data_IF_373042630094
#
_entry.id   IF_373042630094
#
_cell.length_a   1.000
_cell.length_b   1.000
_cell.length_c   1.000
_cell.angle_alpha   90.00
_cell.angle_beta   90.00
_cell.angle_gamma   90.00
#
_symmetry.space_group_name_H-M   'P 1'
#
loop_
_entity.id
_entity.type
_entity.pdbx_description
1 polymer ?
#
# COMPACT_ATOMS: atom_id res chain seq x y z
N UNK A 1 -23.26 -3.76 -7.31
CA UNK A 1 -22.98 -2.26 -7.75
C UNK A 1 -22.65 -2.45 -8.94
N UNK A 2 -22.04 -1.24 -10.01
CA UNK A 2 -22.43 -1.08 -11.28
C UNK A 2 -20.50 -1.89 -11.51
N UNK A 3 -20.44 -2.64 -12.59
CA UNK A 3 -18.54 -3.10 -12.85
C UNK A 3 -18.62 -2.41 -14.16
N UNK A 4 -17.57 -1.53 -13.95
CA UNK A 4 -16.66 -0.64 -15.53
C UNK A 4 -16.16 -1.53 -16.41
N UNK A 5 -16.12 -1.46 -17.32
CA UNK A 5 -15.52 -2.19 -18.35
C UNK A 5 -14.43 -1.00 -18.96
N UNK A 6 -13.32 -1.68 -19.50
CA UNK A 6 -11.91 -0.77 -19.89
C UNK A 6 -11.03 -1.36 -21.24
N UNK A 7 -11.45 -0.62 -22.35
CA UNK A 7 -10.90 -1.44 -23.46
C UNK A 7 -9.33 -0.34 -22.92
N UNK A 8 -8.47 -1.94 -22.67
CA UNK A 8 -6.79 -1.68 -22.98
C UNK A 8 -5.98 -2.09 -24.34
N UNK A 9 -5.53 -1.61 -24.76
CA UNK A 9 -4.57 -1.95 -25.79
C UNK A 9 -2.58 -1.87 -25.64
N UNK A 10 -2.10 -2.56 -26.05
CA UNK A 10 -0.34 -2.25 -26.54
C UNK A 10 -0.20 -0.96 -26.73
N UNK A 11 0.77 0.32 -26.52
CA UNK A 11 0.96 1.43 -27.25
C UNK A 11 2.16 0.88 -28.06
N UNK A 12 1.51 0.69 -29.38
CA UNK A 12 1.55 0.40 -30.93
C UNK A 12 0.51 1.48 -32.07
N UNK A 13 1.18 1.63 -32.94
CA UNK A 13 0.09 2.07 -33.52
C UNK A 13 0.62 1.71 -34.83
N UNK A 14 -0.36 1.46 -35.93
CA UNK A 14 -1.40 1.09 -35.55
C UNK A 14 -1.61 0.13 -34.45
N UNK A 15 -2.66 -0.18 -33.68
CA UNK A 15 -3.20 -1.17 -32.67
C UNK A 15 -4.09 -2.19 -33.35
N UNK A 16 -3.59 -3.66 -33.79
CA UNK A 16 -4.79 -4.69 -34.02
C UNK A 16 -5.69 -4.51 -32.74
N UNK A 17 -6.88 -4.89 -33.46
CA UNK A 17 -8.15 -5.46 -32.74
C UNK A 17 -8.09 -6.51 -31.86
N UNK A 18 -7.36 -7.47 -32.73
CA UNK A 18 -6.85 -9.11 -32.23
C UNK A 18 -5.81 -8.45 -30.93
N UNK A 19 -5.20 -7.23 -30.69
CA UNK A 19 -4.22 -6.99 -29.76
C UNK A 19 -5.11 -5.91 -28.31
N UNK A 20 -6.69 -5.53 -28.62
CA UNK A 20 -7.04 -5.04 -27.73
C UNK A 20 -7.75 -6.08 -26.48
N UNK A 21 -8.12 -5.80 -25.63
CA UNK A 21 -8.54 -6.65 -24.28
C UNK A 21 -9.22 -5.58 -23.71
N UNK A 22 -10.69 -6.38 -22.88
CA UNK A 22 -11.41 -5.84 -22.07
C UNK A 22 -11.59 -6.10 -20.88
N UNK A 23 -10.99 -5.07 -19.78
CA UNK A 23 -10.91 -5.27 -18.39
C UNK A 23 -12.55 -5.10 -17.69
N UNK A 24 -12.69 -5.86 -16.97
CA UNK A 24 -14.05 -6.05 -16.67
C UNK A 24 -13.40 -5.28 -14.77
N UNK A 25 -13.84 -4.29 -14.57
CA UNK A 25 -13.15 -3.80 -13.41
C UNK A 25 -14.25 -3.31 -12.48
N UNK A 26 -13.62 -4.21 -10.78
CA UNK A 26 -14.46 -3.69 -9.74
C UNK A 26 -14.85 -2.19 -9.41
N UNK A 27 -15.53 -1.83 -8.60
CA UNK A 27 -16.00 -0.42 -8.03
C UNK A 27 -14.56 -0.13 -7.48
N UNK A 28 -14.11 1.12 -7.57
CA UNK A 28 -13.01 1.65 -6.89
C UNK A 28 -11.34 1.19 -7.03
N UNK A 29 -11.15 0.40 -8.36
CA UNK A 29 -10.21 -0.20 -8.96
C UNK A 29 -9.27 1.33 -9.20
N UNK A 30 -8.31 0.86 -9.28
CA UNK A 30 -7.28 2.29 -9.43
C UNK A 30 -6.31 1.95 -10.75
N UNK A 31 -5.64 2.66 -11.30
CA UNK A 31 -4.57 2.01 -12.05
C UNK A 31 -3.01 1.70 -11.68
N UNK A 32 -3.47 1.22 -10.19
CA UNK A 32 -2.50 0.32 -9.92
C UNK A 32 -2.46 -0.87 -10.11
N UNK A 33 -3.76 -1.25 -9.84
CA UNK A 33 -5.02 -2.88 -9.75
C UNK A 33 -4.61 -3.10 -11.22
N UNK A 34 -4.89 -2.16 -11.99
CA UNK A 34 -4.89 -2.67 -13.34
C UNK A 34 -3.51 -3.38 -13.41
N UNK A 35 -2.23 -2.27 -13.31
CA UNK A 35 -1.06 -2.86 -13.60
C UNK A 35 -0.81 -3.66 -12.39
N UNK A 36 -0.73 -4.24 -11.45
CA UNK A 36 -1.14 -5.39 -11.07
C UNK A 36 -1.20 -6.59 -11.96
N UNK A 37 -2.60 -6.70 -11.74
CA UNK A 37 -3.39 -7.88 -12.68
C UNK A 37 -2.85 -7.72 -14.20
N UNK A 38 -2.28 -6.98 -14.90
CA UNK A 38 -1.61 -7.20 -16.37
C UNK A 38 -0.09 -7.76 -15.99
N UNK A 39 0.58 -7.10 -15.11
CA UNK A 39 1.96 -7.68 -14.66
C UNK A 39 1.75 -9.49 -14.37
N UNK A 40 0.70 -9.60 -14.01
CA UNK A 40 0.97 -11.46 -13.21
C UNK A 40 0.07 -11.86 -14.02
N UNK A 41 -0.59 -11.20 -15.41
CA UNK A 41 -0.91 -12.31 -16.22
C UNK A 41 0.01 -12.36 -17.53
N UNK A 42 1.04 -11.21 -17.77
CA UNK A 42 1.39 -11.33 -18.56
C UNK A 42 2.89 -11.32 -18.17
N UNK A 43 3.14 -12.37 -16.72
CA UNK A 43 4.14 -12.91 -16.45
C UNK A 43 5.72 -11.94 -16.49
N UNK A 44 5.58 -10.42 -15.96
CA UNK A 44 6.06 -9.53 -16.12
C UNK A 44 6.56 -8.30 -14.96
N UNK A 45 7.22 -7.77 -14.43
CA UNK A 45 7.67 -7.13 -13.40
C UNK A 45 6.50 -5.95 -13.52
N UNK A 46 5.48 -5.60 -12.82
CA UNK A 46 5.09 -4.53 -12.74
C UNK A 46 5.90 -3.14 -12.60
N UNK A 47 6.76 -3.10 -12.53
CA UNK A 47 7.69 -1.67 -12.82
C UNK A 47 7.82 -1.48 -14.11
N UNK A 48 7.86 -2.10 -15.16
CA UNK A 48 7.78 -2.39 -16.51
C UNK A 48 6.77 -2.03 -17.31
N UNK A 49 5.74 -2.00 -16.37
CA UNK A 49 4.54 -1.59 -16.85
C UNK A 49 4.17 -0.19 -16.94
N UNK A 50 3.54 0.53 -17.91
CA UNK A 50 2.80 1.85 -17.70
C UNK A 50 1.69 2.09 -18.06
N UNK A 51 0.74 2.43 -17.60
CA UNK A 51 -0.68 2.55 -17.88
C UNK A 51 -0.92 3.90 -18.60
N UNK A 52 -1.07 4.54 -19.59
CA UNK A 52 -0.82 5.27 -20.26
C UNK A 52 -2.94 5.44 -21.27
N UNK A 53 -2.90 6.95 -21.09
CA UNK A 53 -4.31 7.06 -22.23
C UNK A 53 -3.56 8.15 -22.88
N UNK A 54 -4.40 8.02 -24.08
CA UNK A 54 -4.71 8.97 -25.27
C UNK A 54 -4.76 10.08 -25.27
N UNK A 55 -4.59 10.97 -25.37
CA UNK A 55 -5.29 12.65 -25.44
C UNK A 55 -5.69 12.92 -26.97
N UNK A 56 -6.47 13.82 -27.33
CA UNK A 56 -7.07 14.29 -27.99
C UNK A 56 -5.90 14.67 -28.71
N UNK A 57 -5.16 15.90 -28.50
CA UNK A 57 -4.05 16.18 -29.27
C UNK A 57 -3.09 15.59 -29.40
N UNK A 58 -3.28 13.98 -29.41
CA UNK A 58 -1.79 12.90 -29.89
C UNK A 58 -0.73 12.91 -28.61
N UNK A 59 -1.58 13.38 -28.14
CA UNK A 59 0.00 13.14 -26.70
C UNK A 59 -0.31 11.43 -25.84
N UNK A 60 0.12 10.92 -25.18
CA UNK A 60 0.41 10.42 -24.28
C UNK A 60 0.46 10.41 -22.78
N UNK A 61 -0.42 10.58 -21.83
CA UNK A 61 -0.42 10.78 -20.38
C UNK A 61 -0.04 9.26 -19.72
N UNK A 62 0.91 9.59 -19.18
CA UNK A 62 1.17 8.38 -17.94
C UNK A 62 0.46 8.16 -17.09
N UNK A 63 -0.34 7.40 -16.35
CA UNK A 63 -1.77 7.71 -15.40
C UNK A 63 -0.41 7.34 -14.12
N UNK A 64 -0.92 7.87 -13.38
CA UNK A 64 -0.50 7.28 -11.91
C UNK A 64 -1.30 6.73 -11.48
N UNK A 65 -0.76 5.97 -10.31
CA UNK A 65 -1.31 4.50 -9.89
C UNK A 65 -2.24 4.94 -8.88
N UNK A 66 -3.01 6.06 -8.37
CA UNK A 66 -3.73 6.19 -7.87
C UNK A 66 -4.79 6.84 -8.48
N UNK A 67 -4.96 7.27 -10.06
CA UNK A 67 -6.04 7.67 -10.59
C UNK A 67 -6.74 6.49 -10.47
N UNK A 68 -8.12 6.97 -11.17
CA UNK A 68 -8.88 6.12 -11.48
C UNK A 68 -9.14 5.96 -12.87
N UNK A 69 -8.85 4.65 -13.77
CA UNK A 69 -8.97 4.54 -14.82
C UNK A 69 -10.14 4.70 -16.06
N UNK A 70 -9.62 5.67 -16.97
CA UNK A 70 -11.18 6.01 -18.38
C UNK A 70 -10.75 4.33 -18.87
N UNK A 71 -12.03 5.22 -19.65
CA UNK A 71 -13.17 3.90 -20.68
C UNK A 71 -11.98 3.17 -21.39
N UNK A 72 -10.72 4.32 -22.05
CA UNK A 72 -9.79 3.18 -22.87
C UNK A 72 -8.50 3.94 -22.77
N UNK A 73 -7.41 2.72 -22.41
CA UNK A 73 -6.00 2.65 -22.18
C UNK A 73 -5.17 2.30 -23.22
N UNK A 74 -4.11 2.56 -23.05
CA UNK A 74 -2.79 1.84 -23.66
C UNK A 74 -2.13 1.21 -22.08
N UNK A 75 -1.19 0.32 -22.67
CA UNK A 75 -0.35 0.00 -21.99
C UNK A 75 1.34 -0.18 -22.95
N UNK A 76 2.38 0.67 -22.17
CA UNK A 76 3.75 0.60 -22.41
C UNK A 76 4.30 -0.50 -21.36
N UNK A 77 4.99 -0.98 -22.66
CA UNK A 77 6.38 -2.10 -21.69
C UNK A 77 6.00 -3.40 -21.92
N UNK A 78 5.07 -3.18 -23.22
CA UNK A 78 4.66 -5.01 -24.01
C UNK A 78 4.58 -4.49 -25.12
N UNK A 79 4.98 -5.34 -26.49
CA UNK A 79 4.50 -5.32 -27.45
C UNK A 79 3.17 -6.03 -27.87
N UNK A 80 2.57 -6.61 -27.41
CA UNK A 80 1.40 -7.33 -27.58
C UNK A 80 0.78 -8.05 -26.54
N UNK A 81 -1.17 -8.30 -25.95
CA UNK A 81 -1.54 -8.92 -25.62
C UNK A 81 -1.86 -9.75 -25.96
N UNK A 82 -1.69 -10.43 -26.62
CA UNK A 82 -1.79 -11.49 -27.24
C UNK A 82 -2.31 -12.80 -25.91
N UNK A 83 -1.10 -12.91 -24.86
CA UNK A 83 -1.24 -13.93 -23.81
C UNK A 83 -2.30 -13.04 -23.07
N UNK A 84 -3.13 -12.56 -23.14
CA UNK A 84 -4.53 -12.15 -22.37
C UNK A 84 -5.42 -13.10 -22.79
N UNK A 85 -6.03 -13.34 -21.98
CA UNK A 85 -7.86 -13.64 -21.97
C UNK A 85 -8.15 -12.25 -22.40
N UNK A 86 -9.10 -12.56 -23.70
CA UNK A 86 -9.72 -11.33 -24.14
C UNK A 86 -10.86 -9.97 -23.30
N UNK A 87 -11.17 -11.11 -21.94
CA UNK A 87 -11.52 -10.22 -20.79
C UNK A 87 -10.86 -10.65 -19.06
N UNK A 88 -10.18 -9.67 -18.99
CA UNK A 88 -9.40 -10.00 -17.73
C UNK A 88 -10.38 -8.98 -16.72
N UNK A 89 -10.36 -9.95 -15.49
CA UNK A 89 -11.02 -9.64 -14.31
C UNK A 89 -9.58 -8.36 -13.62
N UNK A 90 -10.05 -7.50 -12.87
CA UNK A 90 -9.42 -6.68 -12.33
C UNK A 90 -10.08 -6.23 -11.11
N UNK A 91 -9.99 -7.03 -10.06
CA UNK A 91 -10.30 -6.32 -8.30
C UNK A 91 -9.36 -6.06 -8.13
N UNK A 92 -9.93 -5.33 -6.60
CA UNK A 92 -9.05 -4.40 -5.94
C UNK A 92 -8.58 -5.97 -5.00
N UNK A 93 -7.49 -5.21 -4.38
CA UNK A 93 -6.81 -6.26 -3.70
C UNK A 93 -7.92 -6.11 -2.15
N UNK A 94 -8.02 -7.57 -1.92
CA UNK A 94 -9.44 -7.54 -0.47
C UNK A 94 -8.43 -6.80 0.23
N UNK A 95 -8.86 -5.38 1.15
CA UNK A 95 -8.47 -5.16 2.16
C UNK A 95 -9.08 -5.40 3.61
N UNK A 96 -8.15 -6.05 4.24
CA UNK A 96 -8.72 -6.66 5.82
C UNK A 96 -10.15 -5.44 6.19
N UNK A 97 -11.05 -5.97 6.38
CA UNK A 97 -12.50 -5.06 6.62
C UNK A 97 -12.81 -5.65 8.39
N UNK A 98 -12.57 -6.74 8.74
CA UNK A 98 -13.11 -7.17 9.88
C UNK A 98 -11.45 -7.52 10.53
N UNK A 99 -11.75 -7.71 11.63
CA UNK A 99 -10.99 -8.23 13.16
C UNK A 99 -11.86 -8.43 14.01
N UNK A 100 -11.44 -9.68 14.49
CA UNK A 100 -12.11 -10.29 15.41
C UNK A 100 -11.76 -10.06 17.14
N UNK A 101 -12.43 -9.92 18.51
CA UNK A 101 -11.65 -9.52 19.77
C UNK A 101 -10.32 -10.03 19.82
N UNK A 102 -10.36 -11.48 19.70
CA UNK A 102 -9.31 -12.33 20.36
C UNK A 102 -8.27 -12.05 19.41
N UNK A 103 -8.42 -11.47 18.34
CA UNK A 103 -7.53 -11.48 17.30
C UNK A 103 -7.01 -10.14 17.45
N UNK A 104 -7.48 -8.51 18.14
CA UNK A 104 -7.29 -7.65 18.49
C UNK A 104 -6.52 -7.44 19.91
N UNK A 105 -6.86 -8.27 20.83
CA UNK A 105 -5.79 -8.46 21.76
C UNK A 105 -4.49 -9.06 21.62
N UNK A 106 -4.87 -10.32 20.68
CA UNK A 106 -3.47 -10.91 20.50
C UNK A 106 -2.52 -10.06 19.32
N UNK A 107 -2.79 -8.92 18.61
CA UNK A 107 -2.17 -7.90 18.08
C UNK A 107 -1.10 -7.05 19.05
N UNK A 108 -2.67 -6.47 20.07
CA UNK A 108 -1.59 -5.46 20.85
C UNK A 108 -0.74 -6.45 21.75
N UNK A 109 -1.40 -7.88 22.40
CA UNK A 109 0.30 -8.43 22.89
C UNK A 109 1.69 -8.62 22.28
N UNK A 110 1.04 -8.44 20.73
CA UNK A 110 2.47 -8.47 20.22
C UNK A 110 3.42 -7.62 19.63
N UNK A 111 2.39 -6.37 19.98
CA UNK A 111 2.92 -5.39 20.26
C UNK A 111 3.42 -4.41 21.19
N UNK A 112 3.27 -5.20 22.44
CA UNK A 112 4.34 -4.88 24.03
C UNK A 112 4.82 -5.70 23.65
N UNK A 113 4.98 -6.99 23.64
CA UNK A 113 6.27 -7.71 23.04
C UNK A 113 7.07 -7.18 22.37
N UNK A 114 6.90 -6.50 20.92
CA UNK A 114 8.06 -6.38 20.45
C UNK A 114 8.42 -4.49 21.03
N UNK A 115 7.66 -4.22 21.95
CA UNK A 115 8.53 -2.75 22.45
C UNK A 115 9.22 -2.83 23.97
N UNK A 116 8.85 -4.41 23.96
CA UNK A 116 9.84 -4.91 25.81
C UNK A 116 11.17 -5.38 24.82
N UNK A 117 11.26 -5.62 23.68
CA UNK A 117 12.66 -5.45 22.85
C UNK A 117 13.68 -4.87 23.75
N UNK A 118 14.29 -5.35 24.60
CA UNK A 118 15.86 -4.41 25.02
C UNK A 118 16.52 -3.92 23.83
N UNK A 119 17.08 -4.56 22.74
CA UNK A 119 17.85 -4.30 21.51
C UNK A 119 16.75 -2.62 20.88
N UNK A 120 15.32 -2.91 20.96
CA UNK A 120 14.85 -1.72 20.81
C UNK A 120 14.96 -0.60 21.53
N UNK A 121 14.65 -1.22 22.71
CA UNK A 121 14.46 0.38 23.78
C UNK A 121 16.14 0.93 23.64
N UNK A 122 17.24 0.09 23.69
CA UNK A 122 18.29 0.67 23.37
C UNK A 122 18.81 1.90 21.99
N UNK A 123 18.22 0.70 20.67
CA UNK A 123 18.70 1.93 19.49
C UNK A 123 17.45 3.34 20.24
N UNK A 124 16.08 3.20 20.61
CA UNK A 124 15.53 4.09 20.79
C UNK A 124 15.86 5.29 21.76
N UNK A 125 16.67 4.56 22.79
CA UNK A 125 16.95 5.69 23.70
C UNK A 125 18.13 6.54 22.82
N UNK A 126 19.30 5.69 22.22
CA UNK A 126 20.20 5.93 21.60
C UNK A 126 20.04 7.28 20.57
N UNK A 127 18.90 6.54 19.88
CA UNK A 127 18.74 7.68 18.80
C UNK A 127 18.03 9.41 19.70
N UNK A 128 17.42 8.92 20.42
CA UNK A 128 16.82 10.24 21.79
C UNK A 128 17.68 11.05 22.47
N UNK A 129 19.17 10.15 22.38
CA UNK A 129 20.35 11.23 22.99
C UNK A 129 21.25 11.97 21.81
N UNK A 130 21.40 11.22 21.06
CA UNK A 130 22.13 11.61 19.70
C UNK A 130 21.07 12.98 19.20
N UNK A 131 20.41 12.88 19.18
CA UNK A 131 19.15 14.03 18.35
C UNK A 131 18.99 14.78 19.84
N UNK A 132 19.08 14.80 20.78
CA UNK A 132 18.96 15.91 21.79
C UNK A 132 20.13 16.39 21.94
N UNK A 133 21.29 15.88 21.23
CA UNK A 133 22.53 16.06 21.81
C UNK A 133 22.94 17.61 20.49
N UNK A 134 22.27 16.67 19.50
CA UNK A 134 22.18 17.52 18.23
C UNK A 134 21.87 19.14 18.35
N UNK A 135 20.60 19.07 18.80
CA UNK A 135 19.20 20.13 18.84
C UNK A 135 20.32 21.16 20.10
N UNK A 136 20.64 20.76 20.46
CA UNK A 136 21.38 21.65 21.76
C UNK A 136 22.32 22.28 20.94
N UNK A 137 23.53 21.42 20.48
CA UNK A 137 24.53 22.33 19.16
C UNK A 137 23.66 22.93 18.67
N UNK A 138 22.84 22.89 17.57
CA UNK A 138 22.41 23.74 16.60
C UNK A 138 21.47 24.58 17.20
N UNK A 139 21.01 24.74 18.57
CA UNK A 139 20.03 25.98 18.97
C UNK A 139 18.95 25.78 18.28
N UNK A 140 18.78 24.18 17.82
CA UNK A 140 16.99 24.64 17.13
C UNK A 140 16.38 22.92 17.30
N UNK A 141 15.29 23.08 17.17
CA UNK A 141 14.24 21.52 17.27
C UNK A 141 14.21 21.01 15.86
N UNK A 142 14.87 19.85 15.29
CA UNK A 142 14.28 19.40 14.04
C UNK A 142 14.28 17.87 14.10
N UNK A 143 12.57 18.03 14.66
CA UNK A 143 11.44 16.44 14.22
C UNK A 143 11.69 15.84 13.19
N UNK A 144 11.60 16.39 11.82
CA UNK A 144 11.99 15.51 10.74
C UNK A 144 12.73 14.67 10.80
N UNK A 145 14.65 15.24 11.20
CA UNK A 145 15.49 14.12 11.22
C UNK A 145 15.42 13.17 12.16
N UNK A 146 15.22 13.73 13.12
CA UNK A 146 14.34 12.51 14.30
C UNK A 146 13.48 11.15 13.86
N UNK A 147 12.41 11.77 12.86
CA UNK A 147 11.47 10.62 12.24
C UNK A 147 11.88 10.31 11.38
N UNK A 148 12.96 10.99 10.66
CA UNK A 148 13.24 10.12 9.31
C UNK A 148 14.44 8.85 9.73
N UNK A 149 15.42 9.08 11.03
CA UNK A 149 16.16 7.92 11.74
C UNK A 149 15.71 6.98 12.29
N UNK A 150 14.41 7.30 13.07
CA UNK A 150 13.34 6.78 13.87
C UNK A 150 12.67 5.56 12.72
N UNK A 151 12.57 6.04 11.53
CA UNK A 151 12.04 4.69 9.99
C UNK A 151 12.97 4.02 10.08
N UNK A 152 14.32 4.07 10.11
CA UNK A 152 15.45 3.05 10.10
C UNK A 152 15.17 2.43 11.14
N UNK A 153 15.01 2.69 11.84
CA UNK A 153 14.72 1.57 13.23
C UNK A 153 13.33 0.21 13.57
N UNK A 154 12.47 1.29 13.07
CA UNK A 154 11.01 0.83 13.40
C UNK A 154 10.76 -0.17 11.59
N UNK A 155 11.21 0.51 10.87
CA UNK A 155 10.58 -0.12 9.79
C UNK A 155 10.64 -1.50 9.16
N UNK A 156 12.05 -1.86 10.06
CA UNK A 156 12.15 -3.44 9.60
C UNK A 156 11.27 -4.01 10.57
N UNK A 157 11.21 -3.51 11.53
CA UNK A 157 10.01 -4.51 13.07
C UNK A 157 8.64 -4.62 12.12
N UNK A 158 7.85 -3.01 11.50
CA UNK A 158 7.05 -3.23 10.96
C UNK A 158 6.76 -4.19 9.90
N UNK A 159 8.37 -4.00 8.78
CA UNK A 159 7.84 -5.05 7.79
C UNK A 159 7.37 -6.63 7.90
N UNK A 160 7.85 -6.89 9.34
CA UNK A 160 7.73 -8.40 10.07
C UNK A 160 6.38 -8.72 10.45
N UNK A 161 6.34 -7.43 11.22
CA UNK A 161 5.15 -7.35 12.38
C UNK A 161 3.66 -7.05 11.33
N UNK A 162 3.36 -6.48 10.27
CA UNK A 162 1.90 -6.31 9.76
C UNK A 162 1.74 -7.59 8.63
N UNK A 163 2.68 -8.07 8.00
CA UNK A 163 2.75 -9.22 7.39
C UNK A 163 1.91 -10.43 8.14
N UNK A 164 2.08 -10.79 9.56
CA UNK A 164 1.78 -11.72 9.91
C UNK A 164 0.14 -11.84 10.71
N UNK A 165 -0.38 -10.47 10.31
CA UNK A 165 -1.73 -9.65 10.71
C UNK A 165 -2.51 -9.40 9.52
N UNK A 166 -1.67 -9.98 8.66
CA UNK A 166 -2.70 -9.78 7.15
C UNK A 166 -2.46 -8.24 6.80
N UNK A 167 -1.76 -7.27 7.12
CA UNK A 167 -1.86 -5.76 6.64
C UNK A 167 -0.24 -5.54 5.94
N UNK A 168 -0.76 -4.88 4.96
CA UNK A 168 0.45 -4.12 4.03
C UNK A 168 1.84 -3.41 5.01
N UNK A 169 2.98 -3.78 4.51
CA UNK A 169 4.44 -3.51 5.97
C UNK A 169 4.56 -2.35 5.03
N UNK A 170 3.73 -1.20 5.52
CA UNK A 170 3.65 0.10 5.15
C UNK A 170 2.56 1.26 5.66
N UNK A 171 3.02 2.25 5.80
CA UNK A 171 2.00 3.55 6.85
C UNK A 171 0.06 3.07 6.35
N UNK A 172 0.40 2.59 5.11
CA UNK A 172 -1.28 2.15 4.66
C UNK A 172 -1.41 0.91 5.79
N UNK A 173 -1.06 -0.24 5.95
CA UNK A 173 -0.81 -1.53 6.55
C UNK A 173 -1.37 -0.41 8.17
N UNK A 174 -0.37 0.07 8.80
CA UNK A 174 -1.30 0.90 9.73
C UNK A 174 -2.02 1.13 9.84
N UNK A 175 -2.76 2.06 9.22
CA UNK A 175 -3.99 3.40 9.01
C UNK A 175 -4.86 2.11 8.46
N UNK A 176 -4.82 1.21 8.15
CA UNK A 176 -5.84 0.42 8.09
C UNK A 176 -6.14 -0.87 9.05
N UNK A 177 -5.22 -1.16 9.80
CA UNK A 177 -5.28 -1.64 11.09
C UNK A 177 -5.72 -1.00 12.65
N UNK A 178 -5.49 0.48 12.28
CA UNK A 178 -5.55 1.70 13.46
C UNK A 178 -7.15 1.96 13.11
N UNK A 179 -7.80 1.82 11.98
CA UNK A 179 -9.10 1.85 11.43
C UNK A 179 -9.90 1.03 12.26
N UNK A 180 -9.30 -0.61 12.07
CA UNK A 180 -10.23 -1.77 12.78
C UNK A 180 -10.30 -1.34 13.83
N UNK A 181 -9.04 -1.16 14.84
CA UNK A 181 -9.27 -0.72 15.85
C UNK A 181 -10.45 0.14 16.84
N UNK A 182 -10.86 1.35 15.80
CA UNK A 182 -11.26 2.49 16.02
C UNK A 182 -12.88 2.37 15.67
N UNK A 183 -13.00 1.48 14.49
CA UNK A 183 -14.24 1.34 14.50
C UNK A 183 -15.06 -0.35 15.10
N UNK A 184 -14.04 -0.85 15.71
CA UNK A 184 -14.51 -2.26 16.11
C UNK A 184 -14.75 -1.98 17.97
N UNK A 185 -13.77 -1.50 18.13
CA UNK A 185 -12.74 -1.90 19.75
C UNK A 185 -12.88 -0.56 20.70
N UNK A 186 -13.11 0.89 19.78
CA UNK A 186 -12.98 2.09 20.46
C UNK A 186 -13.35 2.24 22.05
N UNK A 187 -14.54 1.23 22.18
CA UNK A 187 -14.98 1.79 23.44
C UNK A 187 -14.99 0.17 24.18
N UNK A 188 -14.16 -0.93 24.07
CA UNK A 188 -13.99 -2.01 24.67
C UNK A 188 -12.86 -1.83 25.91
N UNK A 189 -13.13 -2.61 27.07
CA UNK A 189 -12.46 -1.97 28.10
C UNK A 189 -11.11 -2.93 28.24
N UNK A 190 -11.33 -4.03 27.68
CA UNK A 190 -9.29 -4.50 27.74
C UNK A 190 -9.38 -4.13 26.70
N UNK A 191 -9.53 -3.52 25.76
CA UNK A 191 -8.36 -3.21 24.10
C UNK A 191 -8.14 -2.06 25.04
N UNK A 192 -9.08 -0.80 25.57
CA UNK A 192 -8.55 0.36 26.14
C UNK A 192 -7.17 0.66 27.21
N UNK A 193 -7.32 -0.91 28.09
CA UNK A 193 -6.43 -1.17 29.13
C UNK A 193 -5.33 -1.55 28.23
N UNK A 194 -5.10 -2.23 27.44
CA UNK A 194 -4.04 -2.83 26.41
C UNK A 194 -3.30 -1.53 25.61
N UNK A 195 -4.18 -0.38 25.23
CA UNK A 195 -3.97 0.80 24.70
C UNK A 195 -2.74 1.72 25.58
N UNK A 196 -3.37 1.56 26.48
CA UNK A 196 -2.70 2.59 28.07
C UNK A 196 -1.65 1.81 28.07
N UNK A 197 -1.21 1.14 28.59
CA UNK A 197 -0.06 -0.23 28.67
C UNK A 197 0.92 0.26 27.44
N UNK A 198 0.74 0.40 26.24
CA UNK A 198 1.29 0.49 25.11
C UNK A 198 1.98 2.22 25.22
N UNK A 199 0.76 2.84 25.63
CA UNK A 199 1.36 4.68 25.50
C UNK A 199 2.04 4.89 26.71
N UNK A 200 1.81 3.90 27.98
CA UNK A 200 3.03 4.21 29.04
C UNK A 200 4.74 4.10 28.71
#
# INVERSE_FOLDING_TARGET
MPRKMVVISPLVAPCPESEKRLLDCDDGVLVTDIRCALARCLNVPQRSLSVVKHHETGLHLVLNGKEVPSERLQVKGVKSLSALPNVVQVSRPPQRSTMTKEEALAIQQDTIDAYQDELLAVQLKTLQDLCAAKWVEEGRYNSQDYTTRLRDIVQPRQAAFFPKWGFEPNQKGFVAMQTLFNLNFASDPDVQENVNRINS
#
